data_IF_392504149151
#
_entry.id   IF_392504149151
#
_cell.length_a   1.000
_cell.length_b   1.000
_cell.length_c   1.000
_cell.angle_alpha   90.00
_cell.angle_beta   90.00
_cell.angle_gamma   90.00
#
_symmetry.space_group_name_H-M   'P 1'
#
loop_
_entity.id
_entity.type
_entity.pdbx_description
1 polymer ?
#
# COMPACT_ATOMS: atom_id res chain seq x y z
N UNK A 1 23.28 -18.21 -1.54
CA UNK A 1 22.07 -17.28 -2.02
C UNK A 1 21.07 -17.53 -1.68
N UNK A 2 20.62 -19.15 -1.55
CA UNK A 2 19.06 -18.77 -1.20
C UNK A 2 18.37 -18.60 0.79
N UNK A 3 19.39 -18.42 1.79
CA UNK A 3 18.92 -17.17 2.91
C UNK A 3 18.54 -15.85 2.79
N UNK A 4 19.53 -14.96 2.01
CA UNK A 4 19.16 -13.94 1.49
C UNK A 4 18.03 -13.21 0.64
N UNK A 5 17.47 -14.40 -0.32
CA UNK A 5 16.72 -13.71 -1.40
C UNK A 5 15.31 -13.18 -0.36
N UNK A 6 14.56 -13.86 0.89
CA UNK A 6 13.79 -13.26 1.24
C UNK A 6 13.70 -11.84 2.21
N UNK A 7 14.79 -11.62 2.67
CA UNK A 7 15.44 -10.43 2.95
C UNK A 7 14.92 -9.14 1.65
N UNK A 8 16.33 -9.68 0.77
CA UNK A 8 16.26 -8.66 -0.43
C UNK A 8 14.64 -8.77 -0.85
N UNK A 9 13.83 -9.48 -1.02
CA UNK A 9 12.09 -9.19 -1.25
C UNK A 9 11.55 -7.87 -0.32
N UNK A 10 11.58 -8.62 0.91
CA UNK A 10 11.02 -7.84 1.81
C UNK A 10 11.59 -6.39 1.90
N UNK A 11 13.19 -6.13 1.32
CA UNK A 11 13.72 -4.55 1.55
C UNK A 11 12.87 -3.96 -0.48
N UNK A 12 12.81 -4.58 -0.98
CA UNK A 12 11.88 -4.31 -2.73
C UNK A 12 10.73 -3.81 -2.20
N UNK A 13 9.94 -5.03 -1.25
CA UNK A 13 8.61 -4.33 -1.15
C UNK A 13 8.12 -3.22 -0.25
N UNK A 14 8.61 -3.23 1.10
CA UNK A 14 8.88 -2.14 1.61
C UNK A 14 8.90 -0.67 1.01
N UNK A 15 10.21 -0.46 0.12
CA UNK A 15 10.40 0.42 -0.65
C UNK A 15 9.40 0.60 -1.70
N UNK A 16 8.66 -0.12 -2.19
CA UNK A 16 7.51 -0.27 -2.95
C UNK A 16 6.41 0.44 -2.26
N UNK A 17 5.98 -0.13 -1.10
CA UNK A 17 5.34 0.50 -0.36
C UNK A 17 5.35 2.10 0.41
N UNK A 18 6.78 2.33 0.39
CA UNK A 18 7.14 3.61 1.18
C UNK A 18 6.85 4.44 -0.13
N UNK A 19 7.44 3.80 -1.05
CA UNK A 19 7.36 5.15 -2.46
C UNK A 19 5.96 5.27 -2.47
N UNK A 20 4.70 4.36 -2.43
CA UNK A 20 3.56 4.77 -3.01
C UNK A 20 3.09 5.36 -1.76
N UNK A 21 3.00 5.74 -0.72
CA UNK A 21 2.97 6.60 0.53
C UNK A 21 3.55 8.16 0.23
N UNK A 22 4.96 7.92 0.08
CA UNK A 22 5.54 9.39 0.00
C UNK A 22 4.78 9.92 -1.65
N UNK A 23 4.69 9.78 -2.46
CA UNK A 23 4.46 9.55 -3.86
C UNK A 23 2.91 10.34 -3.84
N UNK A 24 1.79 9.94 -2.89
CA UNK A 24 0.94 10.46 -3.30
C UNK A 24 0.99 11.51 -2.09
N UNK A 25 1.74 11.91 -0.81
CA UNK A 25 1.92 13.04 -0.77
C UNK A 25 2.74 14.31 -1.63
N UNK A 26 3.12 13.96 -2.64
CA UNK A 26 4.19 14.57 -3.30
C UNK A 26 2.86 15.45 -4.56
N UNK A 27 2.98 16.84 -5.37
CA UNK A 27 4.10 17.64 -4.78
C UNK A 27 4.05 18.05 -3.23
N UNK A 28 2.81 18.45 -2.85
CA UNK A 28 2.23 18.72 -1.62
C UNK A 28 1.23 17.89 -1.08
N UNK A 29 1.09 17.94 0.15
CA UNK A 29 0.43 16.75 0.97
C UNK A 29 -1.01 16.75 0.35
N UNK A 30 -1.63 18.49 0.34
CA UNK A 30 -3.31 18.56 0.00
C UNK A 30 -3.16 18.24 -1.09
N UNK A 31 -2.23 18.86 -1.83
CA UNK A 31 -2.56 18.97 -3.26
C UNK A 31 -2.92 16.97 -3.76
N UNK A 32 -1.28 16.30 -3.26
CA UNK A 32 -1.24 15.19 -3.91
C UNK A 32 -2.46 14.12 -3.31
N UNK A 33 -2.91 14.27 -2.45
CA UNK A 33 -4.12 13.48 -1.48
C UNK A 33 -5.33 14.19 -2.36
N UNK A 34 -5.72 15.02 -2.13
CA UNK A 34 -6.99 15.31 -2.75
C UNK A 34 -7.23 15.59 -4.48
N UNK A 35 -6.27 15.87 -5.11
CA UNK A 35 -6.49 16.32 -6.43
C UNK A 35 -6.08 15.03 -7.32
N UNK A 36 -5.04 14.38 -6.97
CA UNK A 36 -4.91 12.99 -7.95
C UNK A 36 -5.49 11.49 -6.80
N UNK A 37 -4.66 11.59 -5.71
CA UNK A 37 -5.58 10.24 -5.02
C UNK A 37 -6.92 10.17 -4.76
N UNK A 38 -7.42 11.35 -4.03
CA UNK A 38 -9.07 10.98 -4.27
C UNK A 38 -9.90 10.85 -5.06
N UNK A 39 -9.68 11.82 -5.94
CA UNK A 39 -10.03 12.03 -7.23
C UNK A 39 -10.37 11.10 -8.06
N UNK A 40 -8.96 10.82 -8.38
CA UNK A 40 -8.47 9.18 -9.07
C UNK A 40 -9.18 8.04 -8.75
N UNK A 41 -8.90 7.77 -7.36
CA UNK A 41 -9.22 6.66 -6.97
C UNK A 41 -10.49 6.61 -5.88
N UNK A 42 -10.17 7.14 -5.11
CA UNK A 42 -11.84 6.97 -4.09
C UNK A 42 -13.10 7.59 -4.57
N UNK A 43 -13.35 8.90 -5.09
CA UNK A 43 -13.77 8.84 -5.38
C UNK A 43 -14.63 8.26 -7.15
N UNK A 44 -13.58 7.46 -7.48
CA UNK A 44 -14.64 6.69 -8.50
C UNK A 44 -14.50 5.40 -7.72
N UNK A 45 -14.52 4.85 -6.53
CA UNK A 45 -14.71 3.96 -6.04
C UNK A 45 -16.38 4.12 -5.51
N UNK A 46 -16.73 5.16 -5.15
CA UNK A 46 -17.85 5.83 -4.84
C UNK A 46 -17.98 6.40 -3.51
N UNK A 47 -16.80 6.84 -2.93
CA UNK A 47 -16.62 7.20 -1.57
C UNK A 47 -17.43 9.25 -1.41
N UNK A 48 -17.52 9.41 -0.99
CA UNK A 48 -18.20 10.38 -0.30
C UNK A 48 -17.37 11.76 -0.76
N UNK A 49 -17.32 13.20 -0.95
CA UNK A 49 -16.17 13.95 -0.94
C UNK A 49 -15.57 14.76 0.45
N UNK A 50 -16.48 14.42 1.32
CA UNK A 50 -16.31 14.69 2.70
C UNK A 50 -15.81 13.32 3.73
N UNK A 51 -15.50 12.43 3.34
CA UNK A 51 -15.21 11.11 3.82
C UNK A 51 -13.55 10.43 3.14
N UNK A 52 -13.69 11.07 1.64
CA UNK A 52 -12.29 10.74 1.12
C UNK A 52 -10.88 11.33 1.81
N UNK A 53 -11.25 12.49 2.03
CA UNK A 53 -9.95 12.95 2.89
C UNK A 53 -9.42 11.76 4.47
N UNK A 54 -10.52 11.68 4.52
CA UNK A 54 -10.24 10.55 6.06
C UNK A 54 -10.10 9.25 6.04
N UNK A 55 -10.22 8.96 4.85
CA UNK A 55 -9.40 7.22 4.19
C UNK A 55 -8.46 7.52 3.42
N UNK A 56 -8.50 8.27 2.37
CA UNK A 56 -7.13 8.65 2.15
C UNK A 56 -6.10 8.81 2.99
N UNK A 57 -5.91 9.21 3.99
CA UNK A 57 -5.05 9.22 4.88
C UNK A 57 -5.02 8.38 5.78
N UNK A 58 -5.61 6.92 6.31
CA UNK A 58 -6.11 6.11 6.56
C UNK A 58 -5.23 5.25 5.52
N UNK A 59 -5.45 5.16 4.41
CA UNK A 59 -5.06 4.51 3.42
C UNK A 59 -3.41 4.25 2.89
N UNK A 60 -2.75 6.24 3.19
CA UNK A 60 -1.26 6.03 3.24
C UNK A 60 -0.32 5.69 4.62
N UNK A 61 -1.66 6.18 5.69
CA UNK A 61 -0.51 5.60 7.00
C UNK A 61 -0.85 4.00 6.88
N UNK A 62 -1.67 3.50 6.46
CA UNK A 62 -1.44 1.65 6.14
C UNK A 62 -1.10 1.76 5.13
N UNK A 63 -0.09 2.33 4.29
CA UNK A 63 1.11 2.06 2.88
C UNK A 63 2.53 1.97 3.87
N UNK A 64 2.57 3.24 4.63
CA UNK A 64 3.53 3.31 5.45
C UNK A 64 4.06 2.43 6.37
N UNK A 65 3.05 1.83 7.42
CA UNK A 65 2.75 1.12 8.37
C UNK A 65 3.29 -0.39 7.41
N UNK A 66 2.92 -0.81 6.59
CA UNK A 66 3.00 -1.97 5.79
C UNK A 66 4.65 -2.02 5.34
N UNK A 67 4.92 -0.72 5.01
CA UNK A 67 6.82 -0.44 4.31
C UNK A 67 7.23 -1.04 5.52
N UNK A 68 7.38 -0.38 6.78
CA UNK A 68 7.83 -0.66 7.98
C UNK A 68 7.81 -1.87 8.31
N UNK A 69 6.01 -2.45 8.51
CA UNK A 69 6.15 -3.77 9.47
C UNK A 69 6.43 -4.39 8.44
N UNK A 70 6.63 -4.66 7.25
CA UNK A 70 7.50 -5.62 6.55
C UNK A 70 8.87 -6.15 7.06
N UNK A 71 9.74 -4.68 7.80
CA UNK A 71 11.17 -4.83 7.73
C UNK A 71 10.99 -5.91 9.41
N UNK A 72 10.05 -5.84 9.76
CA UNK A 72 10.26 -6.12 11.17
C UNK A 72 10.02 -7.98 11.21
N UNK A 73 10.52 -8.37 12.25
CA UNK A 73 9.67 -9.99 11.74
C UNK A 73 8.40 -10.31 12.63
N UNK A 74 7.85 -9.45 13.03
CA UNK A 74 6.81 -9.53 14.23
C UNK A 74 5.54 -9.91 13.56
N UNK A 75 4.79 -10.47 13.52
CA UNK A 75 3.51 -10.97 12.94
C UNK A 75 3.44 -10.87 11.54
N UNK A 76 4.77 -11.02 10.76
CA UNK A 76 4.71 -11.05 9.63
C UNK A 76 4.39 -11.51 8.53
N UNK A 77 4.51 -13.23 8.89
CA UNK A 77 3.16 -14.19 8.41
C UNK A 77 1.56 -13.86 8.41
N UNK A 78 1.50 -13.91 9.83
CA UNK A 78 0.13 -13.65 10.06
C UNK A 78 -0.73 -12.79 10.10
N UNK A 79 -0.06 -10.88 10.11
CA UNK A 79 -0.56 -9.97 9.35
C UNK A 79 -0.23 -9.33 8.88
N UNK A 80 1.12 -8.85 8.79
CA UNK A 80 1.78 -8.11 8.06
C UNK A 80 1.42 -8.18 6.59
N UNK A 81 1.99 -9.26 5.96
CA UNK A 81 1.65 -10.06 4.89
C UNK A 81 0.35 -10.02 4.03
N UNK A 82 -0.71 -11.11 4.87
CA UNK A 82 -1.85 -11.04 4.48
C UNK A 82 -2.65 -9.55 4.08
N UNK A 83 -2.40 -8.48 4.85
CA UNK A 83 -2.79 -6.99 5.25
C UNK A 83 -2.46 -6.32 3.87
N UNK A 84 -0.99 -6.74 3.29
CA UNK A 84 -0.28 -6.26 1.66
C UNK A 84 -1.19 -6.70 1.23
N UNK A 85 -1.80 -8.13 1.44
CA UNK A 85 -2.52 -9.04 -0.44
C UNK A 85 -3.44 -8.22 -0.31
N UNK A 86 -4.07 -8.44 0.67
CA UNK A 86 -5.74 -7.74 0.73
C UNK A 86 -6.15 -6.56 0.28
N UNK A 87 -5.23 -5.32 0.92
CA UNK A 87 -5.03 -4.56 0.06
C UNK A 87 -4.50 -3.64 -1.11
N UNK A 88 -3.71 -4.42 -1.63
CA UNK A 88 -3.37 -4.48 -3.06
C UNK A 88 -4.53 -5.32 -3.95
N UNK A 89 -5.16 -6.56 -3.20
CA UNK A 89 -5.98 -7.12 -4.29
C UNK A 89 -7.47 -6.36 -4.19
N UNK A 90 -7.80 -5.08 -3.19
CA UNK A 90 -8.92 -4.51 -2.96
C UNK A 90 -8.81 -3.29 -3.71
N UNK A 91 -7.72 -2.59 -4.42
CA UNK A 91 -7.14 -1.77 -5.40
C UNK A 91 -7.19 -2.43 -6.22
N UNK A 92 -6.41 -3.31 -6.69
CA UNK A 92 -6.61 -4.22 -7.89
C UNK A 92 -7.77 -4.28 -8.56
N UNK A 93 -8.84 -4.93 -7.94
CA UNK A 93 -10.29 -5.17 -8.39
C UNK A 93 -11.05 -3.90 -8.72
N UNK A 94 -10.82 -2.57 -7.87
CA UNK A 94 -11.10 -0.81 -8.50
C UNK A 94 -10.35 -0.73 -9.66
N UNK A 95 -9.53 -1.05 -9.72
CA UNK A 95 -8.53 -0.76 -11.17
C UNK A 95 -9.19 -1.39 -12.46
N UNK A 96 -9.62 -2.80 -12.17
CA UNK A 96 -9.91 -3.69 -13.21
C UNK A 96 -11.37 -3.04 -13.51
N UNK A 97 -11.82 -2.49 -12.58
CA UNK A 97 -13.38 -1.89 -12.73
C UNK A 97 -13.19 -0.76 -13.63
N UNK A 98 -12.17 0.35 -13.63
CA UNK A 98 -11.82 1.56 -14.04
C UNK A 98 -11.04 1.00 -15.18
N UNK A 99 -10.58 0.35 -15.84
CA UNK A 99 -10.45 -0.19 -17.35
C UNK A 99 -11.27 -0.62 -17.82
N UNK A 100 -12.37 -1.33 -17.28
CA UNK A 100 -14.04 -1.99 -18.09
C UNK A 100 -13.90 -0.75 -18.63
N UNK A 101 -14.48 0.57 -17.44
CA UNK A 101 -15.05 1.85 -17.98
C UNK A 101 -14.32 2.71 -18.69
N UNK A 102 -13.11 1.94 -19.64
CA UNK A 102 -12.32 2.79 -20.48
C UNK A 102 -11.06 3.75 -19.90
N UNK A 103 -11.15 3.66 -18.63
CA UNK A 103 -10.00 4.71 -17.87
C UNK A 103 -8.51 4.79 -18.45
N UNK A 104 -8.03 5.78 -19.26
CA UNK A 104 -6.62 5.19 -18.97
C UNK A 104 -5.96 6.54 -18.53
N UNK A 105 -6.48 7.40 -17.86
CA UNK A 105 -5.79 8.53 -16.74
C UNK A 105 -4.70 8.12 -16.07
N UNK A 106 -4.04 8.75 -15.10
CA UNK A 106 -3.43 8.48 -13.85
C UNK A 106 -4.13 8.09 -12.95
N UNK A 107 -4.38 6.75 -12.60
CA UNK A 107 -5.00 6.15 -11.13
C UNK A 107 -4.84 6.76 -9.68
N UNK A 108 -3.66 7.75 -9.86
CA UNK A 108 -2.99 8.47 -8.50
C UNK A 108 -2.71 7.27 -7.74
N UNK A 109 -2.59 6.22 -7.77
CA UNK A 109 -1.84 4.60 -7.25
C UNK A 109 -0.50 4.99 -6.93
N UNK A 110 0.23 5.65 -7.16
CA UNK A 110 1.90 6.92 -6.45
C UNK A 110 1.55 8.07 -7.46
N UNK A 111 0.73 8.99 -6.97
CA UNK A 111 -0.10 10.12 -7.00
C UNK A 111 0.70 10.35 -8.40
N UNK A 112 1.19 12.11 -8.12
CA UNK A 112 1.76 12.49 -9.74
C UNK A 112 3.21 12.38 -9.75
N UNK A 113 4.18 12.11 -8.99
CA UNK A 113 5.27 11.57 -8.83
C UNK A 113 5.23 10.48 -9.97
N UNK A 114 5.40 9.61 -9.92
CA UNK A 114 4.78 8.38 -11.16
C UNK A 114 3.27 7.98 -11.38
N UNK A 115 3.26 8.97 -12.89
CA UNK A 115 2.22 8.92 -13.15
C UNK A 115 2.01 7.36 -13.95
N UNK A 116 0.96 6.65 -13.54
CA UNK A 116 0.96 5.34 -14.50
C UNK A 116 -0.58 5.25 -14.68
N UNK A 117 -0.84 4.76 -15.85
CA UNK A 117 -2.28 3.93 -16.19
C UNK A 117 -2.87 3.08 -15.43
N UNK A 118 -4.20 2.79 -15.26
CA UNK A 118 -4.59 1.96 -14.50
C UNK A 118 -4.25 0.33 -14.84
N UNK A 119 -4.06 0.14 -16.25
CA UNK A 119 -3.43 -1.17 -16.62
C UNK A 119 -1.99 -1.34 -16.09
N UNK A 120 -1.24 -0.15 -15.99
CA UNK A 120 0.13 -0.49 -15.68
C UNK A 120 0.29 -0.86 -13.94
N UNK A 121 -0.43 -0.29 -13.64
CA UNK A 121 -0.79 -0.43 -12.22
C UNK A 121 -1.15 -1.53 -11.66
N UNK A 122 -2.18 -2.04 -12.08
CA UNK A 122 -2.95 -3.56 -12.37
C UNK A 122 -1.94 -4.83 -12.48
N UNK A 123 -1.02 -4.15 -13.36
CA UNK A 123 0.13 -5.19 -13.60
C UNK A 123 1.20 -5.29 -12.18
N UNK A 124 1.56 -4.18 -11.99
CA UNK A 124 2.82 -4.26 -11.08
C UNK A 124 1.83 -4.69 -9.89
N UNK A 125 0.69 -4.88 -9.49
CA UNK A 125 -0.54 -5.36 -8.53
C UNK A 125 -0.24 -6.78 -8.77
N UNK A 126 -0.49 -7.17 -9.78
CA UNK A 126 -0.11 -8.80 -10.06
C UNK A 126 1.07 -9.35 -9.67
N UNK A 127 2.24 -8.88 -10.11
CA UNK A 127 3.45 -9.17 -9.97
C UNK A 127 3.92 -8.90 -8.54
N UNK A 128 3.03 -8.03 -7.99
CA UNK A 128 3.22 -7.51 -6.13
C UNK A 128 2.95 -8.39 -5.12
N UNK A 129 1.44 -9.31 -5.47
CA UNK A 129 0.92 -10.32 -5.03
C UNK A 129 1.69 -11.50 -5.23
N UNK A 130 2.00 -12.09 -6.40
CA UNK A 130 2.84 -12.76 -6.50
C UNK A 130 4.12 -13.12 -5.91
N UNK A 131 4.65 -12.03 -5.94
CA UNK A 131 6.23 -11.60 -4.50
C UNK A 131 5.63 -12.11 -3.43
N UNK A 132 5.00 -11.29 -2.90
CA UNK A 132 3.81 -11.61 -1.49
C UNK A 132 2.96 -12.75 -0.99
N UNK A 133 2.91 -13.61 -2.08
CA UNK A 133 2.26 -15.39 -2.00
C UNK A 133 4.10 -15.97 -1.81
N UNK A 134 4.86 -15.76 -2.50
CA UNK A 134 6.29 -16.37 -2.33
C UNK A 134 6.81 -16.22 -1.15
N UNK A 135 6.86 -14.80 -0.66
CA UNK A 135 7.38 -14.31 0.66
C UNK A 135 6.22 -14.55 1.73
N UNK A 136 5.12 -15.01 1.80
CA UNK A 136 4.10 -15.60 2.77
C UNK A 136 4.82 -17.40 3.05
N UNK A 137 5.06 -17.95 1.82
CA UNK A 137 5.27 -19.47 1.60
C UNK A 137 6.99 -19.43 2.50
N UNK A 138 7.31 -18.97 1.94
CA UNK A 138 9.12 -18.66 2.20
C UNK A 138 9.39 -18.53 3.41
N UNK A 139 8.61 -17.40 4.53
CA UNK A 139 8.46 -17.44 5.62
C UNK A 139 8.11 -18.27 6.88
N UNK A 140 8.81 -18.56 7.64
CA UNK A 140 8.33 -19.36 8.88
C UNK A 140 7.35 -18.68 9.80
N UNK A 141 6.68 -19.33 10.76
CA UNK A 141 5.59 -18.99 11.48
C UNK A 141 6.55 -18.53 12.53
N UNK A 142 7.09 -17.37 12.48
CA UNK A 142 7.30 -17.32 14.26
C UNK A 142 6.07 -17.09 15.36
N UNK A 143 6.90 -18.10 16.61
CA UNK A 143 6.18 -17.72 17.65
C UNK A 143 5.80 -17.00 18.44
N UNK A 144 7.36 -16.26 18.71
CA UNK A 144 7.38 -15.19 19.23
C UNK A 144 7.61 -14.05 18.78
N UNK A 145 5.91 -13.61 19.16
CA UNK A 145 5.58 -12.32 18.50
C UNK A 145 5.25 -11.24 19.23
N UNK A 146 5.67 -10.04 19.25
CA UNK A 146 5.25 -8.84 20.23
C UNK A 146 4.78 -7.88 19.67
N UNK A 147 3.01 -8.01 19.78
CA UNK A 147 2.31 -7.36 19.41
C UNK A 147 2.44 -5.55 19.60
N UNK A 148 2.63 -5.32 20.89
CA UNK A 148 3.35 -4.31 21.54
C UNK A 148 4.24 -3.34 20.49
N UNK A 149 4.76 -4.09 19.89
CA UNK A 149 5.77 -2.53 18.89
C UNK A 149 5.30 -2.62 17.69
N UNK A 150 4.08 -3.70 17.11
CA UNK A 150 3.78 -3.18 15.81
C UNK A 150 2.62 -2.05 16.31
N UNK A 151 1.62 -2.33 17.26
CA UNK A 151 0.58 -1.18 17.68
C UNK A 151 1.28 -0.33 18.52
N UNK A 152 2.29 0.42 18.52
CA UNK A 152 2.72 1.36 18.88
C UNK A 152 3.44 2.13 17.63
N UNK A 153 3.60 1.54 16.68
CA UNK A 153 4.55 1.84 15.34
C UNK A 153 3.26 2.17 14.37
N UNK A 154 2.06 1.07 14.52
CA UNK A 154 0.42 2.05 13.75
C UNK A 154 -0.30 3.08 14.62
N UNK A 155 0.31 2.88 15.52
CA UNK A 155 -0.55 4.28 16.10
C UNK A 155 0.09 5.98 15.97
N UNK A 156 1.96 5.58 16.03
CA UNK A 156 2.47 6.41 15.72
C UNK A 156 2.53 7.03 14.73
N UNK A 157 2.11 6.40 13.15
CA UNK A 157 1.89 6.46 12.15
C UNK A 157 0.62 7.39 11.85
N UNK A 158 -0.27 6.60 12.50
CA UNK A 158 -1.45 7.61 12.68
C UNK A 158 -1.73 8.78 13.22
N UNK A 159 -0.82 9.22 13.74
CA UNK A 159 -0.53 10.26 15.11
C UNK A 159 -0.12 11.51 13.86
N UNK A 160 1.15 10.71 13.46
CA UNK A 160 1.58 11.45 11.94
C UNK A 160 0.26 11.98 10.87
N UNK A 161 -0.56 10.91 10.94
CA UNK A 161 -1.08 11.63 9.72
C UNK A 161 -2.60 12.20 9.59
N UNK A 162 -3.05 12.06 11.29
CA UNK A 162 -4.13 13.03 11.49
C UNK A 162 -3.85 14.50 12.91
N UNK A 163 -2.63 14.57 12.38
CA UNK A 163 -2.42 15.45 13.81
C UNK A 163 -1.78 16.83 12.52
#
# INVERSE_FOLDING_TARGET
>A
MKKNLPLIIRVLISALFLLSAVAKLYPTPMYGITKIFEEGQLIPMGFSEGLAPYFSRFIIAIEFFIAFAILQKNYLKKLVIPTSIIMIFVFSLHLAYSIFLGDSENCGCFGELIPMSPLQALIKNIITIGVLGFLYKNTPDDKDNSCSKLSIQFLSIMLLMFA
#
